data_IF_169757440404
#
_entry.id   IF_169757440404
#
_cell.length_a   1.000
_cell.length_b   1.000
_cell.length_c   1.000
_cell.angle_alpha   90.00
_cell.angle_beta   90.00
_cell.angle_gamma   90.00
#
_symmetry.space_group_name_H-M   'P 1'
#
loop_
_entity.id
_entity.type
_entity.pdbx_description
1 polymer ?
#
# COMPACT_ATOMS: atom_id res chain seq x y z
N UNK A 1 5.28 -17.03 15.85
CA UNK A 1 6.33 -17.30 14.80
C UNK A 1 7.31 -16.23 14.82
N UNK A 2 8.41 -16.45 14.72
CA UNK A 2 9.92 -15.60 14.78
C UNK A 2 9.79 -14.70 13.36
N UNK A 3 9.67 -13.65 14.04
CA UNK A 3 9.30 -12.36 12.62
C UNK A 3 10.54 -11.64 12.19
N UNK A 4 11.08 -11.29 11.29
CA UNK A 4 12.32 -10.25 10.61
C UNK A 4 11.73 -9.37 9.70
N UNK A 5 12.45 -7.81 10.14
CA UNK A 5 12.19 -7.14 9.44
C UNK A 5 13.47 -6.71 9.08
N UNK A 6 13.31 -6.79 7.24
CA UNK A 6 14.72 -5.58 6.90
C UNK A 6 14.21 -4.59 6.08
N UNK A 7 14.56 -4.14 6.44
CA UNK A 7 14.89 -2.47 6.27
C UNK A 7 13.74 -1.33 7.24
N UNK A 8 14.13 -1.88 8.29
CA UNK A 8 13.22 -1.52 9.14
C UNK A 8 13.71 -0.29 10.15
N UNK A 9 14.85 0.75 9.91
CA UNK A 9 14.99 2.17 10.03
C UNK A 9 13.91 2.89 8.93
N UNK A 10 13.76 2.91 8.05
CA UNK A 10 12.61 3.74 7.30
C UNK A 10 11.20 3.61 7.80
N UNK A 11 10.34 4.64 7.18
CA UNK A 11 9.04 4.50 7.67
C UNK A 11 8.26 3.27 7.33
N UNK A 12 8.34 2.75 6.59
CA UNK A 12 7.38 1.62 6.24
C UNK A 12 8.02 0.50 7.53
N UNK A 13 9.36 0.51 7.55
CA UNK A 13 9.58 -0.81 8.84
C UNK A 13 9.48 0.08 10.30
N UNK A 14 9.67 0.93 10.36
CA UNK A 14 9.25 1.59 11.62
C UNK A 14 7.68 1.11 12.30
N UNK A 15 6.92 1.42 11.03
CA UNK A 15 5.17 0.85 11.17
C UNK A 15 5.35 -0.80 11.27
N UNK A 16 5.87 -1.23 10.54
CA UNK A 16 6.01 -2.75 11.27
C UNK A 16 6.09 -2.94 12.17
N UNK A 17 7.72 -2.68 12.88
CA UNK A 17 7.62 -2.61 14.02
C UNK A 17 6.59 -2.25 15.47
N UNK A 18 6.19 -0.99 14.89
CA UNK A 18 5.52 -0.43 15.77
C UNK A 18 3.89 -1.87 15.51
N UNK A 19 3.42 -2.52 14.67
CA UNK A 19 2.30 -2.97 14.54
C UNK A 19 2.82 -4.64 15.24
N UNK A 20 3.42 -5.21 14.74
CA UNK A 20 4.69 -6.50 15.32
C UNK A 20 4.46 -5.97 17.11
N UNK A 21 4.86 -4.81 17.22
CA UNK A 21 4.91 -5.20 19.18
C UNK A 21 4.08 -5.68 19.14
N UNK A 22 2.35 -5.43 19.16
CA UNK A 22 1.09 -5.55 19.86
C UNK A 22 0.63 -6.79 19.39
N UNK A 23 1.57 -7.33 18.19
CA UNK A 23 0.87 -8.66 17.38
C UNK A 23 0.86 -10.20 17.99
N UNK A 24 -0.33 -10.69 18.35
CA UNK A 24 -0.01 -11.64 18.99
C UNK A 24 0.27 -13.25 18.81
N UNK A 25 0.55 -13.74 17.41
CA UNK A 25 1.47 -14.73 16.96
C UNK A 25 2.88 -14.11 16.27
N UNK A 26 3.18 -12.96 14.85
CA UNK A 26 4.25 -12.42 14.82
C UNK A 26 5.03 -12.34 16.50
N UNK A 27 6.06 -12.59 16.37
CA UNK A 27 7.49 -12.25 17.58
C UNK A 27 8.60 -11.74 16.86
N UNK A 28 8.90 -10.28 16.64
CA UNK A 28 10.28 -9.70 16.42
C UNK A 28 11.61 -10.43 17.09
N UNK A 29 12.34 -11.10 15.89
CA UNK A 29 13.39 -11.59 16.48
C UNK A 29 14.65 -11.27 15.36
N UNK A 30 14.24 -10.43 14.48
CA UNK A 30 15.64 -10.06 13.62
C UNK A 30 14.78 -8.31 13.00
N UNK A 31 15.50 -7.33 13.35
CA UNK A 31 15.41 -6.14 12.71
C UNK A 31 17.01 -5.77 11.90
N UNK A 32 16.81 -5.64 10.52
CA UNK A 32 17.77 -5.47 9.78
C UNK A 32 17.93 -3.72 9.14
N UNK A 33 19.07 -2.81 9.29
CA UNK A 33 18.82 -1.58 8.74
C UNK A 33 19.84 -1.30 7.70
N UNK A 34 20.32 -2.08 6.88
CA UNK A 34 21.64 -1.42 6.24
C UNK A 34 22.18 -0.48 6.61
N UNK A 35 22.44 0.36 6.04
CA UNK A 35 23.38 1.62 6.28
C UNK A 35 23.44 2.02 8.05
N UNK A 36 22.64 1.54 8.95
CA UNK A 36 22.19 1.99 10.18
C UNK A 36 22.08 0.86 10.94
N UNK A 37 22.91 -0.26 10.41
CA UNK A 37 23.47 -1.48 11.32
C UNK A 37 24.44 -0.47 12.53
N UNK A 38 24.06 -1.18 14.02
CA UNK A 38 24.73 -0.73 14.64
C UNK A 38 24.17 0.47 15.75
N UNK A 39 23.22 1.18 14.91
CA UNK A 39 22.52 2.00 15.74
C UNK A 39 21.18 1.72 16.42
N UNK A 40 21.11 2.82 17.46
CA UNK A 40 19.58 2.55 18.08
C UNK A 40 18.35 2.71 17.56
N UNK A 41 17.26 1.92 17.80
CA UNK A 41 16.34 2.03 17.19
C UNK A 41 15.52 3.16 17.34
N UNK A 42 15.79 3.70 18.77
CA UNK A 42 14.80 4.62 19.39
C UNK A 42 15.06 5.72 18.76
N UNK A 43 16.84 6.15 18.06
CA UNK A 43 16.85 7.04 17.47
C UNK A 43 16.44 7.59 16.13
N UNK A 44 15.48 6.40 15.67
CA UNK A 44 14.61 6.46 14.28
C UNK A 44 13.19 6.13 14.62
N UNK A 45 13.07 5.36 15.61
CA UNK A 45 12.12 5.13 16.04
C UNK A 45 11.15 5.77 17.47
N UNK A 46 11.33 6.55 18.13
CA UNK A 46 11.42 7.22 19.41
C UNK A 46 9.80 7.01 20.18
N UNK A 47 9.75 6.69 19.76
CA UNK A 47 7.63 6.18 20.15
C UNK A 47 7.58 4.56 20.22
N UNK A 48 8.81 3.62 20.04
CA UNK A 48 8.76 2.31 20.23
C UNK A 48 9.19 1.85 21.12
N UNK A 49 8.56 2.20 22.08
CA UNK A 49 8.40 1.25 23.89
C UNK A 49 9.09 0.27 23.70
N UNK A 50 9.82 -0.09 24.49
CA UNK A 50 10.47 -1.57 24.80
C UNK A 50 11.77 -1.74 23.34
N UNK A 51 12.00 -1.05 22.40
CA UNK A 51 12.77 -0.94 21.67
C UNK A 51 14.60 -0.05 22.28
N UNK A 52 14.13 0.59 23.29
CA UNK A 52 15.03 1.77 23.59
C UNK A 52 16.49 1.29 23.52
N UNK A 53 16.29 -0.14 24.12
CA UNK A 53 18.37 -0.88 23.80
C UNK A 53 18.51 -1.76 23.13
N UNK A 54 17.58 -1.61 22.29
CA UNK A 54 17.75 -2.63 20.92
C UNK A 54 18.71 -1.51 20.01
N UNK A 55 19.13 -2.33 19.47
CA UNK A 55 20.24 -2.29 17.78
C UNK A 55 19.76 -2.37 16.56
N UNK A 56 19.96 -1.79 15.38
CA UNK A 56 19.82 -2.24 14.08
C UNK A 56 20.54 -3.05 14.20
N UNK A 57 20.75 -4.26 13.20
CA UNK A 57 21.37 -5.74 13.13
C UNK A 57 21.80 -5.20 11.25
N UNK A 58 23.08 -5.55 10.95
CA UNK A 58 23.00 -5.98 9.83
C UNK A 58 22.28 -6.61 9.09
N UNK A 59 22.44 -6.43 7.44
CA UNK A 59 21.09 -7.78 6.75
C UNK A 59 22.23 -9.37 6.66
N UNK A 60 21.73 -10.00 7.27
CA UNK A 60 22.18 -11.72 6.91
C UNK A 60 21.19 -12.66 6.44
N UNK A 61 21.65 -13.42 5.67
CA UNK A 61 21.05 -14.64 5.19
C UNK A 61 20.83 -15.22 5.96
N UNK A 62 21.61 -15.77 6.85
CA UNK A 62 21.82 -16.40 7.69
C UNK A 62 20.64 -16.10 8.73
N UNK A 63 20.56 -15.02 9.46
CA UNK A 63 19.19 -14.67 10.68
C UNK A 63 17.98 -14.48 9.72
N UNK A 64 18.02 -14.17 8.40
CA UNK A 64 16.95 -13.91 7.49
C UNK A 64 16.27 -15.53 7.83
N UNK A 65 17.00 -16.36 7.53
CA UNK A 65 16.88 -17.77 6.88
C UNK A 65 16.20 -18.73 8.41
N UNK A 66 16.80 -17.79 9.88
CA UNK A 66 16.00 -18.32 11.10
C UNK A 66 15.02 -17.91 11.16
N UNK A 67 14.24 -17.09 10.54
CA UNK A 67 12.71 -16.82 10.74
C UNK A 67 12.24 -17.48 10.48
N UNK A 68 10.60 -17.36 10.81
CA UNK A 68 9.53 -18.19 9.90
C UNK A 68 8.97 -17.07 8.94
N UNK A 69 8.76 -16.08 9.24
CA UNK A 69 8.47 -14.59 8.28
C UNK A 69 9.22 -13.95 8.21
N UNK A 70 9.24 -12.97 6.68
CA UNK A 70 10.08 -12.01 6.80
C UNK A 70 9.31 -10.77 6.08
N UNK A 71 8.84 -9.88 6.18
CA UNK A 71 8.92 -8.08 5.64
C UNK A 71 10.05 -7.65 5.13
N UNK A 72 10.37 -7.39 3.74
CA UNK A 72 10.93 -6.97 3.30
C UNK A 72 10.65 -5.09 2.98
N UNK A 73 11.31 -4.28 3.26
CA UNK A 73 10.66 -2.89 3.50
C UNK A 73 12.07 -2.31 2.68
N UNK A 74 12.73 -2.38 1.71
CA UNK A 74 14.00 -1.87 0.63
C UNK A 74 13.59 -0.95 -0.42
N UNK A 75 14.26 -0.56 -0.94
CA UNK A 75 13.72 0.60 -1.88
C UNK A 75 13.57 -0.75 -3.16
N UNK A 76 13.25 -0.16 -4.47
CA UNK A 76 13.12 -0.96 -5.53
C UNK A 76 14.48 -1.37 -6.01
N UNK A 77 14.61 -2.38 -6.48
CA UNK A 77 15.49 -3.35 -7.09
C UNK A 77 16.55 -3.82 -6.14
N UNK A 78 16.59 -3.94 -5.22
CA UNK A 78 16.90 -4.35 -3.83
C UNK A 78 16.53 -5.63 -2.96
N UNK A 79 15.61 -5.90 -3.04
CA UNK A 79 14.40 -7.13 -3.16
C UNK A 79 14.82 -8.58 -3.45
N UNK A 80 14.85 -7.92 -4.66
CA UNK A 80 15.31 -8.62 -5.66
C UNK A 80 16.37 -9.68 -5.59
N UNK A 81 17.84 -8.72 -5.16
CA UNK A 81 18.96 -8.81 -4.59
C UNK A 81 19.06 -9.99 -3.41
N UNK A 82 18.06 -10.47 -2.71
CA UNK A 82 18.39 -10.35 -1.28
C UNK A 82 17.29 -12.12 -1.63
N UNK A 83 16.05 -11.85 -2.27
CA UNK A 83 15.30 -13.56 -2.28
C UNK A 83 15.75 -14.67 -2.91
N UNK A 84 16.74 -14.42 -3.73
CA UNK A 84 17.24 -15.62 -4.17
C UNK A 84 18.19 -16.15 -3.27
N UNK A 85 18.99 -15.64 -2.46
CA UNK A 85 19.32 -16.34 -1.29
C UNK A 85 18.32 -16.83 0.10
N UNK A 86 17.10 -16.15 0.08
CA UNK A 86 16.62 -16.69 1.48
C UNK A 86 15.73 -18.05 1.08
N UNK A 87 15.78 -19.14 1.96
CA UNK A 87 15.13 -20.50 2.23
C UNK A 87 13.93 -20.53 1.52
N UNK A 88 13.39 -21.15 0.95
CA UNK A 88 12.12 -21.48 0.59
C UNK A 88 10.65 -21.54 1.56
N UNK A 89 11.55 -22.20 2.75
CA UNK A 89 10.26 -22.11 3.70
C UNK A 89 10.07 -21.29 4.53
N UNK A 90 11.02 -19.79 4.15
CA UNK A 90 10.76 -18.50 4.71
C UNK A 90 9.63 -17.88 4.24
N UNK A 91 8.78 -17.75 4.67
CA UNK A 91 7.38 -16.83 3.99
C UNK A 91 8.38 -15.05 4.00
N UNK A 92 7.80 -14.41 2.70
CA UNK A 92 8.33 -13.17 2.55
C UNK A 92 7.00 -12.73 2.18
N UNK A 93 7.04 -11.57 2.88
CA UNK A 93 6.01 -9.91 2.42
C UNK A 93 7.12 -9.00 1.96
N UNK A 94 6.87 -8.70 0.77
CA UNK A 94 7.59 -7.56 0.29
C UNK A 94 7.08 -6.28 -0.17
N UNK A 95 7.36 -5.13 0.28
CA UNK A 95 7.00 -4.12 0.47
C UNK A 95 7.82 -3.12 -0.62
N UNK A 96 8.75 -3.65 -1.07
CA UNK A 96 9.26 -3.27 -2.11
C UNK A 96 8.34 -3.61 -3.99
N UNK A 97 9.29 -2.60 -4.81
CA UNK A 97 8.35 -2.87 -5.98
C UNK A 97 8.56 -4.09 -6.98
N UNK A 98 9.64 -4.59 -6.42
CA UNK A 98 10.49 -5.63 -7.16
C UNK A 98 9.64 -6.92 -8.06
N UNK A 99 8.76 -7.10 -7.15
CA UNK A 99 7.53 -8.27 -7.66
C UNK A 99 6.52 -8.14 -8.06
N UNK A 100 5.92 -6.85 -8.26
CA UNK A 100 4.25 -6.51 -8.12
C UNK A 100 4.14 -6.50 -10.02
N UNK A 101 4.76 -5.98 -10.58
CA UNK A 101 4.42 -6.09 -12.03
C UNK A 101 4.84 -7.70 -12.80
N UNK A 102 3.56 -7.87 -13.68
CA UNK A 102 3.72 -9.62 -14.13
C UNK A 102 4.40 -9.07 -15.52
N UNK A 103 3.87 -7.58 -16.22
CA UNK A 103 4.62 -7.29 -17.52
C UNK A 103 6.03 -6.85 -17.30
N UNK A 104 7.30 -7.33 -18.05
CA UNK A 104 8.57 -6.76 -17.99
C UNK A 104 8.94 -5.62 -18.71
N UNK A 105 8.35 -5.70 -19.89
CA UNK A 105 7.98 -4.17 -20.57
C UNK A 105 7.45 -2.92 -19.61
N UNK A 106 6.52 -2.87 -18.81
CA UNK A 106 5.80 -2.20 -18.04
C UNK A 106 7.33 -2.11 -17.02
N UNK A 107 7.51 -2.64 -16.51
CA UNK A 107 8.51 -2.79 -15.35
C UNK A 107 9.97 -1.90 -16.00
N UNK A 108 10.50 -2.46 -17.07
CA UNK A 108 12.19 -1.79 -17.81
C UNK A 108 11.15 -0.29 -18.10
N UNK A 109 10.39 0.04 -18.47
CA UNK A 109 9.97 1.61 -18.60
C UNK A 109 9.44 2.66 -17.84
N UNK A 110 9.24 2.07 -16.52
CA UNK A 110 9.03 2.70 -15.18
C UNK A 110 9.52 2.47 -14.24
N UNK A 111 10.75 1.37 -14.04
CA UNK A 111 12.03 1.05 -12.98
C UNK A 111 13.41 1.41 -13.81
N UNK A 112 13.28 1.27 -15.10
CA UNK A 112 14.41 1.27 -15.86
C UNK A 112 15.65 -0.07 -14.86
N UNK A 113 15.36 -0.82 -14.62
CA UNK A 113 16.24 -1.99 -14.17
C UNK A 113 14.97 -3.31 -14.49
N UNK A 114 16.33 -4.57 -14.36
CA UNK A 114 16.09 -6.01 -15.11
C UNK A 114 15.06 -6.30 -14.11
N UNK A 115 13.72 -6.88 -14.56
CA UNK A 115 12.76 -7.36 -14.18
C UNK A 115 12.96 -8.85 -13.62
N UNK A 116 12.68 -8.94 -12.04
CA UNK A 116 13.11 -10.15 -11.49
C UNK A 116 11.97 -11.00 -11.10
N UNK A 117 10.87 -11.14 -12.58
CA UNK A 117 9.59 -11.97 -12.21
C UNK A 117 8.51 -11.20 -11.64
N UNK A 118 7.53 -11.92 -11.46
CA UNK A 118 6.33 -11.72 -9.88
C UNK A 118 5.93 -12.34 -9.12
N UNK A 119 4.89 -11.99 -8.05
CA UNK A 119 4.70 -12.50 -6.74
C UNK A 119 3.12 -12.17 -6.87
N UNK A 120 2.47 -13.54 -6.26
CA UNK A 120 1.02 -13.14 -5.79
C UNK A 120 1.16 -11.85 -5.27
N UNK A 121 -0.12 -10.76 -5.90
CA UNK A 121 -0.36 -9.73 -5.82
C UNK A 121 -1.36 -9.31 -4.44
N UNK A 122 -0.58 -9.14 -3.63
CA UNK A 122 -1.26 -8.52 -1.73
C UNK A 122 -2.42 -7.89 -1.74
N UNK A 123 -3.20 -7.86 -2.21
CA UNK A 123 -4.65 -7.10 -2.00
C UNK A 123 -5.61 -7.94 -2.08
N UNK A 124 -6.10 -8.21 -0.74
CA UNK A 124 -7.03 -9.24 -0.45
C UNK A 124 -8.67 -8.85 -0.89
N UNK A 125 -8.60 -7.31 -0.91
CA UNK A 125 -9.56 -7.17 -1.37
C UNK A 125 -10.17 -7.41 -2.56
N UNK A 126 -9.38 -7.25 -3.68
CA UNK A 126 -9.56 -7.84 -5.17
C UNK A 126 -8.54 -8.95 -5.57
N UNK A 127 -8.45 -9.81 -4.75
CA UNK A 127 -7.79 -11.24 -5.21
C UNK A 127 -8.09 -11.76 -4.19
N UNK A 128 -8.60 -13.03 -5.12
CA UNK A 128 -8.83 -14.11 -4.12
C UNK A 128 -7.85 -14.82 -2.46
N UNK A 129 -8.41 -15.17 -1.79
CA UNK A 129 -7.31 -15.00 -0.37
C UNK A 129 -6.62 -16.22 -0.71
N UNK A 130 -6.96 -17.38 -1.64
CA UNK A 130 -6.26 -18.35 -1.93
C UNK A 130 -5.03 -18.46 -2.53
N UNK A 131 -4.79 -17.31 -3.63
CA UNK A 131 -3.70 -17.13 -3.94
C UNK A 131 -2.82 -16.31 -2.99
N UNK A 132 -3.00 -15.84 -1.87
CA UNK A 132 -2.11 -15.39 -0.64
C UNK A 132 -1.88 -15.97 0.22
N UNK A 133 -2.83 -16.91 0.25
CA UNK A 133 -2.63 -18.06 1.57
C UNK A 133 -2.06 -19.47 1.19
N UNK A 134 -1.77 -19.49 0.00
CA UNK A 134 -1.42 -20.93 -0.40
C UNK A 134 0.51 -20.20 -1.03
N UNK A 135 0.72 -19.15 -1.03
CA UNK A 135 1.52 -18.64 -1.37
C UNK A 135 3.14 -18.60 0.03
N UNK A 136 3.92 -18.83 -0.69
CA UNK A 136 5.22 -18.22 0.45
C UNK A 136 5.60 -16.94 -0.24
N UNK A 137 5.57 -16.21 -0.43
CA UNK A 137 6.19 -14.93 -1.01
C UNK A 137 5.07 -14.06 -1.76
N UNK A 138 4.37 -13.11 -1.32
CA UNK A 138 3.31 -12.25 -1.55
C UNK A 138 4.03 -10.56 -1.94
N UNK A 139 4.44 -9.87 -3.13
CA UNK A 139 4.25 -8.85 -3.52
C UNK A 139 3.26 -7.97 -2.73
N UNK A 140 3.61 -6.88 -2.04
CA UNK A 140 2.91 -5.84 -1.10
C UNK A 140 2.84 -4.96 -2.36
N UNK A 141 1.37 -4.26 -2.24
CA UNK A 141 1.07 -3.45 -3.15
C UNK A 141 1.58 -1.96 -2.80
N UNK A 142 1.42 -0.93 -3.87
CA UNK A 142 2.12 0.54 -3.38
C UNK A 142 0.84 1.57 -2.87
N UNK A 143 1.14 1.98 -2.20
CA UNK A 143 -0.07 3.28 -1.26
C UNK A 143 -0.95 3.46 -2.29
N UNK A 144 -0.72 4.17 -3.07
CA UNK A 144 -1.64 5.11 -4.12
C UNK A 144 -2.10 3.74 -5.31
N UNK A 145 -1.55 2.52 -5.46
CA UNK A 145 -1.95 1.36 -5.99
C UNK A 145 -3.52 1.02 -5.77
N UNK A 146 -2.99 0.78 -3.73
CA UNK A 146 -4.29 0.34 -3.21
C UNK A 146 -5.48 1.24 -2.83
N UNK A 147 -4.94 2.13 -2.87
CA UNK A 147 -6.27 3.51 -2.75
C UNK A 147 -6.91 3.16 -3.72
N UNK A 148 -6.59 3.74 -5.26
CA UNK A 148 -6.53 3.71 -6.63
C UNK A 148 -7.76 2.81 -6.78
N UNK A 149 -7.17 1.49 -6.50
CA UNK A 149 -7.84 -0.32 -7.17
C UNK A 149 -8.95 0.02 -6.44
N UNK A 150 -8.91 0.21 -5.08
CA UNK A 150 -9.96 -0.04 -4.31
C UNK A 150 -11.14 0.88 -4.20
N UNK A 151 -11.04 1.89 -4.80
CA UNK A 151 -11.72 2.71 -5.13
C UNK A 151 -12.48 2.83 -6.21
N UNK A 152 -11.86 2.09 -7.09
CA UNK A 152 -12.74 1.85 -8.92
C UNK A 152 -13.00 0.78 -8.78
N UNK A 153 -12.81 -0.05 -8.08
CA UNK A 153 -12.85 -1.74 -8.19
C UNK A 153 -14.34 -1.76 -8.32
N UNK A 154 -15.21 -1.59 -7.70
CA UNK A 154 -17.14 -1.66 -7.60
C UNK A 154 -17.72 -1.26 -9.00
N UNK A 155 -16.95 0.05 -9.42
CA UNK A 155 -17.77 0.32 -10.51
C UNK A 155 -16.85 0.15 -11.72
N UNK A 156 -16.31 -0.39 -11.99
CA UNK A 156 -14.87 -0.49 -13.12
C UNK A 156 -16.05 -1.09 -14.61
N UNK A 157 -17.05 -1.92 -14.08
CA UNK A 157 -17.84 -2.12 -15.34
C UNK A 157 -18.75 -1.75 -15.54
N UNK A 158 -18.95 0.09 -14.86
CA UNK A 158 -20.17 0.67 -15.30
C UNK A 158 -19.67 2.11 -15.66
N UNK A 159 -18.12 1.98 -15.90
CA UNK A 159 -17.52 2.99 -16.71
C UNK A 159 -16.38 2.87 -17.51
N UNK A 160 -16.23 3.82 -18.90
CA UNK A 160 -15.30 3.80 -19.86
C UNK A 160 -13.82 3.59 -19.20
N UNK A 161 -13.62 2.32 -19.51
CA UNK A 161 -12.11 1.87 -18.86
C UNK A 161 -11.06 2.58 -19.54
N UNK A 162 -11.26 3.44 -20.37
CA UNK A 162 -10.40 4.44 -20.93
C UNK A 162 -10.33 6.35 -21.00
N UNK A 163 -11.32 6.57 -19.66
CA UNK A 163 -11.61 7.77 -19.23
C UNK A 163 -11.86 7.85 -17.76
N UNK A 164 -10.58 7.67 -17.14
CA UNK A 164 -10.81 7.57 -16.30
C UNK A 164 -9.00 8.70 -15.77
N UNK A 165 -9.88 9.69 -14.52
CA UNK A 165 -8.90 10.77 -14.08
C UNK A 165 -8.56 10.49 -12.75
N UNK A 166 -7.33 10.45 -11.94
CA UNK A 166 -7.15 10.32 -10.76
C UNK A 166 -6.12 11.57 -10.47
N UNK A 167 -6.33 12.73 -8.99
CA UNK A 167 -5.60 12.60 -8.66
C UNK A 167 -5.46 12.71 -6.89
N UNK A 168 -4.08 12.70 -6.71
CA UNK A 168 -4.31 12.15 -5.39
C UNK A 168 -2.97 13.05 -4.45
N UNK A 169 -3.69 13.15 -3.43
CA UNK A 169 -2.50 14.25 -2.57
C UNK A 169 -2.31 12.74 -1.31
N UNK A 170 -0.71 13.10 -1.48
CA UNK A 170 -0.07 12.11 -0.42
C UNK A 170 0.78 12.72 0.85
N UNK A 171 0.99 11.96 1.81
CA UNK A 171 1.65 12.70 2.82
C UNK A 171 3.32 12.45 2.44
N UNK A 172 4.54 12.91 2.93
CA UNK A 172 5.20 13.13 3.08
C UNK A 172 6.43 12.06 3.19
N UNK A 173 6.15 11.21 3.80
CA UNK A 173 6.70 9.57 4.72
C UNK A 173 6.31 8.65 3.62
N UNK A 174 5.20 9.04 2.43
CA UNK A 174 5.47 8.39 1.17
C UNK A 174 6.53 7.86 0.38
N UNK A 175 7.38 9.63 0.82
CA UNK A 175 8.58 9.89 -0.57
C UNK A 175 9.97 8.80 0.41
N UNK A 176 9.82 8.09 1.33
CA UNK A 176 11.02 7.53 2.01
C UNK A 176 11.58 8.56 3.10
N UNK A 177 12.41 7.93 3.88
CA UNK A 177 12.91 9.06 4.96
C UNK A 177 14.15 9.38 4.32
N UNK A 178 14.99 8.96 3.02
CA UNK A 178 16.00 9.56 2.61
C UNK A 178 15.92 11.27 2.77
N UNK A 179 16.54 11.89 2.68
CA UNK A 179 17.00 13.45 2.88
C UNK A 179 16.70 13.73 0.92
N UNK A 180 15.44 14.74 0.73
CA UNK A 180 15.82 15.18 -0.61
C UNK A 180 15.67 16.56 -0.59
N UNK A 181 16.05 17.49 -1.30
CA UNK A 181 16.29 19.31 -0.98
C UNK A 181 14.60 19.55 -1.14
N UNK A 182 13.76 18.87 -1.91
CA UNK A 182 12.58 19.31 -2.01
C UNK A 182 11.41 18.57 -1.11
N UNK A 183 11.92 18.06 0.33
CA UNK A 183 11.29 17.54 1.87
C UNK A 183 11.85 17.91 2.81
N UNK A 184 12.81 19.60 2.56
CA UNK A 184 13.23 20.05 3.81
C UNK A 184 11.78 21.03 4.18
N UNK A 185 12.32 21.20 5.66
CA UNK A 185 10.86 21.80 6.28
C UNK A 185 10.17 22.80 5.47
N UNK A 186 11.60 24.01 5.11
CA UNK A 186 11.48 25.26 4.28
C UNK A 186 10.52 25.56 2.59
N UNK A 187 10.84 23.81 2.00
CA UNK A 187 10.22 23.66 0.74
C UNK A 187 8.87 23.34 0.58
N UNK A 188 8.38 22.60 1.47
CA UNK A 188 7.43 21.64 1.92
C UNK A 188 6.30 22.03 2.43
N UNK A 189 6.58 22.97 3.70
CA UNK A 189 5.69 23.52 5.01
C UNK A 189 4.49 24.08 3.67
N UNK A 190 3.66 23.97 4.17
CA UNK A 190 2.53 24.77 3.47
C UNK A 190 2.59 25.18 2.14
N UNK A 191 2.91 23.87 1.34
CA UNK A 191 2.93 24.19 0.03
C UNK A 191 2.40 22.76 -0.59
N UNK A 192 2.05 22.83 -1.30
CA UNK A 192 1.14 21.32 -2.20
C UNK A 192 1.91 21.42 -3.79
N UNK A 193 2.55 20.46 -3.95
CA UNK A 193 2.81 20.21 -5.19
C UNK A 193 2.90 18.95 -6.14
N UNK A 194 2.09 19.24 -7.17
CA UNK A 194 2.23 17.77 -8.49
C UNK A 194 3.75 17.32 -8.52
N UNK A 195 3.88 16.02 -8.33
CA UNK A 195 5.46 15.21 -9.05
C UNK A 195 4.73 14.17 -9.81
N UNK A 196 6.08 14.05 -10.85
CA UNK A 196 5.64 12.36 -11.31
C UNK A 196 4.72 12.65 -12.45
N UNK A 197 3.61 13.32 -12.81
CA UNK A 197 2.66 13.69 -13.53
C UNK A 197 2.80 13.47 -15.13
N UNK A 198 1.85 13.27 -15.63
CA UNK A 198 1.79 12.82 -17.45
C UNK A 198 2.13 11.25 -17.37
N UNK A 199 2.08 10.57 -16.35
CA UNK A 199 1.60 8.96 -16.92
C UNK A 199 3.17 8.24 -16.49
N UNK A 200 3.84 9.42 -15.97
CA UNK A 200 5.30 8.50 -15.56
C UNK A 200 4.99 7.91 -14.01
N UNK A 201 4.51 7.99 -13.14
CA UNK A 201 4.23 7.56 -11.83
C UNK A 201 4.04 6.31 -12.12
N UNK A 202 5.19 5.33 -10.85
CA UNK A 202 5.24 4.14 -11.17
C UNK A 202 4.60 3.26 -10.53
N UNK A 203 2.98 3.50 -10.15
CA UNK A 203 2.12 3.49 -9.64
C UNK A 203 0.91 2.85 -10.60
N UNK A 204 0.94 3.90 -11.84
CA UNK A 204 0.53 3.96 -13.08
C UNK A 204 -0.12 2.43 -13.44
N UNK A 205 0.71 1.64 -13.86
CA UNK A 205 1.14 0.13 -14.72
C UNK A 205 0.86 -0.65 -13.30
N UNK A 206 0.58 -0.40 -12.33
CA UNK A 206 0.34 -1.64 -11.01
C UNK A 206 -1.14 -1.45 -10.84
N UNK A 207 -1.70 -0.09 -11.19
CA UNK A 207 -3.01 0.16 -10.88
C UNK A 207 -3.72 -0.55 -12.03
N UNK A 208 -3.18 0.03 -13.52
CA UNK A 208 -3.57 -0.57 -14.74
C UNK A 208 -4.00 -1.91 -14.52
N UNK A 209 -2.70 -2.77 -14.09
CA UNK A 209 -2.62 -4.09 -14.12
C UNK A 209 -3.79 -5.06 -13.22
N UNK A 210 -4.21 -4.12 -12.09
CA UNK A 210 -5.20 -5.18 -11.31
C UNK A 210 -6.51 -3.99 -11.47
N UNK A 211 -6.60 -3.36 -12.23
CA UNK A 211 -8.23 -3.20 -12.70
C UNK A 211 -8.19 -3.35 -14.27
N UNK A 212 -7.29 -3.92 -15.09
CA UNK A 212 -7.17 -4.78 -16.03
C UNK A 212 -7.34 -6.04 -15.57
N UNK A 213 -6.91 -6.71 -14.59
CA UNK A 213 -7.45 -8.46 -14.14
C UNK A 213 -8.89 -8.59 -13.94
N UNK A 214 -9.56 -7.94 -12.83
CA UNK A 214 -10.73 -7.13 -12.51
C UNK A 214 -11.72 -7.37 -13.73
N UNK A 215 -11.50 -6.68 -14.91
CA UNK A 215 -12.40 -6.00 -15.69
C UNK A 215 -11.92 -6.71 -16.86
N UNK A 216 -11.35 -7.53 -17.49
CA UNK A 216 -11.25 -8.50 -18.61
C UNK A 216 -10.60 -7.11 -19.70
N UNK A 217 -10.77 -5.66 -19.40
CA UNK A 217 -10.67 -5.22 -19.68
C UNK A 217 -9.15 -4.14 -19.78
N UNK A 218 -8.92 -2.82 -21.03
CA UNK A 218 -7.83 -2.54 -21.10
C UNK A 218 -7.97 -1.16 -19.96
N UNK A 219 -7.74 -1.19 -19.33
CA UNK A 219 -8.04 0.25 -18.55
C UNK A 219 -6.73 1.30 -18.24
N UNK A 220 -6.90 2.21 -19.15
CA UNK A 220 -6.22 3.74 -18.81
C UNK A 220 -6.65 4.42 -17.98
N UNK A 221 -5.22 5.56 -17.46
CA UNK A 221 -5.61 6.21 -16.41
C UNK A 221 -4.79 7.62 -16.44
N UNK A 222 -5.52 8.81 -16.03
CA UNK A 222 -4.24 9.48 -16.11
C UNK A 222 -4.50 10.09 -14.70
N UNK A 223 -3.37 9.87 -14.11
CA UNK A 223 -2.97 10.37 -12.40
C UNK A 223 -1.77 11.29 -12.63
N UNK A 224 -2.35 12.08 -11.14
CA UNK A 224 -1.75 13.15 -11.07
C UNK A 224 -1.59 13.04 -9.86
N UNK A 225 -0.25 12.64 -8.82
CA UNK A 225 -0.27 12.87 -7.76
C UNK A 225 0.31 14.26 -6.88
N UNK A 226 -0.17 14.28 -5.99
CA UNK A 226 -0.15 15.65 -5.65
C UNK A 226 0.78 15.25 -3.80
N UNK A 227 1.97 16.02 -3.61
CA UNK A 227 2.75 15.87 -2.42
C UNK A 227 1.96 16.81 -1.45
N UNK A 228 1.46 16.58 -0.19
CA UNK A 228 0.70 17.33 0.69
C UNK A 228 1.77 17.58 1.90
N UNK A 229 1.71 18.41 2.58
CA UNK A 229 2.08 19.42 3.75
C UNK A 229 1.48 18.67 5.12
N UNK A 230 1.34 17.32 5.07
CA UNK A 230 1.26 16.18 6.19
C UNK A 230 2.17 15.16 6.33
N UNK A 231 2.14 14.45 6.98
CA UNK A 231 3.37 13.32 7.59
C UNK A 231 2.59 11.95 6.77
N UNK A 232 1.50 12.08 7.01
CA UNK A 232 0.39 10.69 6.72
C UNK A 232 -0.90 10.74 6.31
N UNK A 233 -0.83 10.12 4.86
CA UNK A 233 -2.40 9.82 4.82
C UNK A 233 -2.42 10.05 3.05
N UNK A 234 -3.12 9.26 2.49
CA UNK A 234 -3.41 9.58 1.11
C UNK A 234 -5.02 10.13 0.95
N UNK A 235 -5.27 11.25 0.50
CA UNK A 235 -6.63 11.21 -0.21
C UNK A 235 -6.44 11.24 -1.48
N UNK A 236 -7.70 10.50 -2.48
CA UNK A 236 -7.74 10.46 -3.80
C UNK A 236 -8.93 10.78 -4.52
N UNK A 237 -8.89 11.21 -5.33
CA UNK A 237 -10.19 11.67 -6.07
C UNK A 237 -10.05 11.11 -7.31
N UNK A 238 -11.06 10.32 -7.55
CA UNK A 238 -11.37 9.85 -8.82
C UNK A 238 -12.50 10.42 -9.73
N UNK A 239 -12.59 10.69 -11.07
CA UNK A 239 -13.19 11.09 -11.90
C UNK A 239 -13.25 10.26 -12.97
N UNK A 240 -14.70 9.45 -13.44
CA UNK A 240 -14.65 8.27 -14.84
C UNK A 240 -15.60 8.77 -15.52
N UNK A 241 -15.96 8.17 -16.58
CA UNK A 241 -17.00 8.56 -16.99
C UNK A 241 -17.89 7.33 -17.25
N UNK A 242 -19.16 7.46 -16.98
CA UNK A 242 -20.05 6.32 -17.11
C UNK A 242 -20.00 6.16 -18.56
N UNK A 243 -20.20 4.71 -18.98
CA UNK A 243 -20.61 4.03 -19.91
C UNK A 243 -21.99 4.20 -20.41
N UNK A 244 -23.26 4.01 -19.79
CA UNK A 244 -24.58 4.39 -19.72
C UNK A 244 -24.98 5.54 -18.91
N UNK A 245 -26.20 6.02 -18.41
CA UNK A 245 -26.86 6.41 -17.63
C UNK A 245 -27.31 5.92 -16.59
N UNK A 246 -26.74 5.84 -15.42
CA UNK A 246 -26.52 5.26 -14.19
C UNK A 246 -27.57 5.79 -13.12
N UNK A 247 -28.37 5.32 -12.23
CA UNK A 247 -29.09 5.81 -10.83
C UNK A 247 -27.90 5.90 -10.17
N UNK A 248 -27.87 6.86 -9.33
CA UNK A 248 -27.17 7.18 -8.01
C UNK A 248 -26.78 5.85 -6.86
N UNK A 249 -28.21 5.61 -6.68
CA UNK A 249 -28.49 4.39 -5.51
C UNK A 249 -27.43 3.29 -6.30
N UNK A 250 -27.21 2.91 -7.60
CA UNK A 250 -27.01 1.63 -8.39
C UNK A 250 -25.60 1.88 -7.90
N UNK A 251 -24.70 2.70 -7.83
CA UNK A 251 -23.70 3.36 -7.60
C UNK A 251 -22.86 2.38 -6.16
N UNK A 252 -24.23 3.65 -5.31
CA UNK A 252 -23.96 2.98 -3.80
C UNK A 252 -24.47 1.74 -3.65
N UNK A 253 -24.94 0.75 -4.14
CA UNK A 253 -25.40 -0.58 -3.75
C UNK A 253 -23.86 -1.46 -4.46
N UNK A 254 -23.34 -1.00 -5.66
CA UNK A 254 -22.26 -1.62 -5.76
C UNK A 254 -20.67 -1.70 -5.11
N UNK A 255 -20.88 -0.63 -4.22
CA UNK A 255 -19.69 -0.34 -3.38
C UNK A 255 -20.06 -1.36 -2.45
N UNK A 256 -21.89 -1.27 -1.64
CA UNK A 256 -22.06 -2.35 -0.37
C UNK A 256 -21.68 -3.33 -0.72
N UNK A 257 -22.02 -3.51 -1.68
CA UNK A 257 -22.10 -5.37 -2.07
C UNK A 257 -21.00 -5.65 -2.75
N UNK A 258 -19.82 -5.03 -2.87
CA UNK A 258 -18.45 -5.56 -3.15
C UNK A 258 -17.20 -5.91 -1.93
N UNK A 259 -17.82 -4.66 -1.03
CA UNK A 259 -17.35 -4.84 -0.12
C UNK A 259 -17.79 -5.24 1.38
N UNK A 260 -18.64 -6.05 1.11
CA UNK A 260 -19.24 -6.42 2.07
C UNK A 260 -19.48 -7.09 3.25
N UNK A 261 -18.19 -8.25 2.65
CA UNK A 261 -17.20 -8.92 3.35
C UNK A 261 -15.88 -8.54 3.88
N UNK A 262 -15.39 -7.34 3.84
CA UNK A 262 -14.25 -6.50 3.69
C UNK A 262 -13.80 -5.90 5.23
N UNK A 263 -12.77 -6.72 5.77
CA UNK A 263 -12.66 -6.42 6.98
C UNK A 263 -12.12 -4.34 7.23
N UNK A 264 -11.87 -4.28 5.94
CA UNK A 264 -11.03 -2.68 6.44
C UNK A 264 -11.86 -1.37 5.38
N UNK A 265 -12.69 -1.81 4.62
CA UNK A 265 -13.11 -1.19 3.71
C UNK A 265 -14.37 -0.48 4.25
N UNK A 266 -14.65 0.74 4.31
CA UNK A 266 -16.02 1.19 4.69
C UNK A 266 -16.32 2.20 3.69
N UNK A 267 -17.57 1.70 3.42
CA UNK A 267 -18.18 3.06 2.16
C UNK A 267 -19.16 3.78 3.49
N UNK A 268 -18.78 5.16 3.27
CA UNK A 268 -19.46 6.25 3.86
C UNK A 268 -20.98 6.24 3.64
N UNK A 269 -21.45 6.57 4.61
CA UNK A 269 -22.76 7.02 4.58
C UNK A 269 -23.41 8.16 3.52
N UNK A 270 -24.18 8.92 3.11
CA UNK A 270 -24.46 9.87 2.32
C UNK A 270 -24.41 10.88 3.49
N UNK A 271 -23.59 11.96 2.72
CA UNK A 271 -22.84 13.40 3.30
C UNK A 271 -21.80 12.92 3.97
N UNK A 272 -21.24 12.24 4.50
CA UNK A 272 -20.03 11.89 4.88
C UNK A 272 -18.69 12.02 3.38
N UNK A 273 -17.67 12.24 4.48
CA UNK A 273 -16.78 12.20 3.24
C UNK A 273 -15.73 11.83 3.87
N UNK A 274 -14.49 10.88 3.19
CA UNK A 274 -13.45 10.65 3.52
C UNK A 274 -12.39 11.34 4.51
N UNK A 275 -11.34 11.29 5.30
CA UNK A 275 -10.34 11.91 5.43
C UNK A 275 -9.61 11.17 6.31
N UNK A 276 -8.33 11.90 5.60
CA UNK A 276 -6.72 10.99 6.18
C UNK A 276 -6.61 10.90 7.85
N UNK A 277 -7.00 12.15 8.16
CA UNK A 277 -7.01 11.78 9.55
C UNK A 277 -8.40 10.76 10.68
N UNK A 278 -9.14 10.51 9.95
CA UNK A 278 -9.54 9.21 10.32
C UNK A 278 -9.45 8.10 10.65
N UNK A 279 -8.50 7.76 9.29
CA UNK A 279 -7.82 6.29 8.81
C UNK A 279 -6.40 6.42 9.29
N UNK A 280 -6.04 7.87 9.77
CA UNK A 280 -4.47 7.26 10.59
C UNK A 280 -4.01 6.35 11.65
N UNK A 281 -2.96 5.89 11.50
CA UNK A 281 -2.64 4.57 12.24
C UNK A 281 -3.35 3.50 12.49
N UNK A 282 -4.61 3.12 11.21
CA UNK A 282 -5.50 2.29 11.19
C UNK A 282 -5.12 1.08 9.72
N UNK A 283 -6.03 0.28 9.43
CA UNK A 283 -5.75 -0.64 8.20
C UNK A 283 -6.99 0.09 7.58
N UNK A 284 -7.78 0.79 7.75
CA UNK A 284 -8.79 1.39 7.21
C UNK A 284 -8.51 2.00 6.17
N UNK A 285 -10.16 2.02 5.15
CA UNK A 285 -9.88 2.54 3.65
C UNK A 285 -11.50 2.87 3.97
N UNK A 286 -11.56 4.72 3.86
CA UNK A 286 -12.52 5.28 3.88
C UNK A 286 -12.87 5.61 2.17
N UNK A 287 -14.28 5.18 2.03
CA UNK A 287 -14.59 5.61 0.18
C UNK A 287 -16.02 6.18 0.12
N UNK A 288 -16.13 7.80 -0.52
CA UNK A 288 -17.67 7.86 -0.80
C UNK A 288 -17.65 8.04 -2.64
N UNK A 289 -18.75 7.79 -3.26
CA UNK A 289 -19.05 8.03 -4.65
C UNK A 289 -20.48 8.81 -4.69
N UNK A 290 -20.06 9.55 -6.06
CA UNK A 290 -21.41 9.80 -6.10
C UNK A 290 -21.22 10.14 -7.61
N UNK A 291 -22.54 10.30 -8.42
CA UNK A 291 -22.87 10.53 -9.76
C UNK A 291 -22.98 12.12 -10.09
N UNK A 292 -22.10 12.63 -10.76
CA UNK A 292 -21.73 13.87 -11.39
C UNK A 292 -22.79 13.82 -12.55
N UNK A 293 -24.31 14.49 -12.21
CA UNK A 293 -25.11 14.20 -13.10
C UNK A 293 -25.30 14.88 -14.69
N UNK A 294 -24.63 16.26 -14.31
CA UNK A 294 -24.15 17.17 -15.11
C UNK A 294 -23.10 17.14 -16.25
N UNK A 295 -22.27 16.12 -16.43
CA UNK A 295 -21.57 15.51 -17.09
C UNK A 295 -21.02 13.94 -17.61
N UNK A 296 -22.17 13.30 -16.41
CA UNK A 296 -22.14 11.73 -17.03
C UNK A 296 -21.56 11.32 -16.39
N UNK A 297 -20.35 11.53 -15.29
CA UNK A 297 -19.44 11.24 -14.31
C UNK A 297 -19.30 9.98 -13.49
N UNK A 298 -19.02 9.44 -12.98
CA UNK A 298 -18.62 9.05 -11.44
C UNK A 298 -17.48 9.88 -10.90
N UNK A 299 -17.73 10.25 -9.71
CA UNK A 299 -16.82 11.01 -8.61
C UNK A 299 -16.37 9.65 -7.37
N UNK A 300 -15.20 9.55 -7.31
CA UNK A 300 -14.88 8.62 -5.81
C UNK A 300 -13.89 9.59 -5.32
N UNK A 301 -14.35 9.28 -3.53
CA UNK A 301 -13.19 10.08 -3.17
C UNK A 301 -12.74 8.96 -1.92
N UNK A 302 -11.42 8.58 -1.85
CA UNK A 302 -10.85 7.80 -0.97
C UNK A 302 -9.66 7.87 0.09
N UNK A 303 -9.89 7.71 1.26
CA UNK A 303 -8.72 8.22 2.12
C UNK A 303 -8.53 6.99 2.67
N UNK A 304 -6.61 6.48 2.72
CA UNK A 304 -5.95 5.51 3.75
C UNK A 304 -4.74 6.18 3.97
N UNK A 305 -4.31 6.19 5.01
CA UNK A 305 -3.14 5.53 6.13
C UNK A 305 -1.81 4.96 5.18
N UNK A 306 -1.27 5.97 4.76
CA UNK A 306 -0.08 5.50 3.75
C UNK A 306 0.80 4.75 4.09
N UNK A 307 1.23 4.44 5.19
CA UNK A 307 1.63 3.55 5.90
C UNK A 307 1.27 2.39 6.38
N UNK A 308 -0.06 2.70 7.16
CA UNK A 308 -0.85 1.58 7.55
C UNK A 308 -1.68 1.05 6.31
N UNK A 309 -2.61 0.68 5.90
CA UNK A 309 -3.34 0.31 4.64
C UNK A 309 -2.39 0.58 3.44
N UNK A 310 -1.55 2.01 3.78
CA UNK A 310 -0.87 1.63 1.88
C UNK A 310 0.36 1.11 1.51
N UNK A 311 0.50 0.21 3.34
CA UNK A 311 2.27 -0.07 3.48
C UNK A 311 2.16 -1.29 4.49
N UNK A 312 2.56 -0.94 5.92
CA UNK A 312 2.90 -2.28 6.13
C UNK A 312 1.63 -2.40 6.77
N UNK A 313 0.62 -2.06 7.64
CA UNK A 313 -1.12 -2.75 7.54
C UNK A 313 -1.28 -3.81 6.80
N UNK A 314 -1.31 -3.50 5.18
CA UNK A 314 -1.34 -4.10 4.46
C UNK A 314 -0.43 -5.38 3.92
N UNK A 315 0.48 -4.99 4.51
CA UNK A 315 1.94 -5.97 4.75
C UNK A 315 1.25 -7.33 6.09
N UNK A 316 1.11 -6.58 6.72
CA UNK A 316 0.50 -7.26 7.94
C UNK A 316 -0.28 -8.03 7.81
N UNK A 317 -1.50 -7.96 7.46
CA UNK A 317 -2.86 -8.31 6.58
C UNK A 317 -2.34 -9.57 5.56
N UNK A 318 -1.72 -9.51 4.53
CA UNK A 318 -1.28 -10.67 3.40
C UNK A 318 -0.44 -11.34 4.91
N UNK A 319 0.19 -11.39 5.25
CA UNK A 319 1.14 -12.14 6.21
C UNK A 319 0.16 -13.36 7.22
N UNK A 320 -0.82 -12.44 7.83
CA UNK A 320 -2.00 -13.08 8.48
C UNK A 320 -2.77 -14.42 7.55
N UNK A 321 -3.13 -14.04 6.55
CA UNK A 321 -3.69 -14.86 5.82
C UNK A 321 -2.95 -15.75 5.20
N UNK A 322 -1.38 -15.73 4.68
CA UNK A 322 -0.12 -16.61 4.53
C UNK A 322 0.10 -17.38 5.72
N UNK A 323 -0.31 -17.25 7.10
CA UNK A 323 -0.43 -18.15 7.90
C UNK A 323 -1.64 -18.27 8.55
N UNK A 324 -2.92 -18.58 7.88
CA UNK A 324 -4.13 -18.86 8.12
C UNK A 324 -4.64 -18.41 9.54
N UNK A 325 -4.10 -17.03 9.79
CA UNK A 325 -4.64 -15.70 11.02
C UNK A 325 -5.77 -15.58 9.98
N UNK A 326 -6.95 -14.39 10.66
CA UNK A 326 -7.59 -13.94 10.56
C UNK A 326 -6.91 -12.94 9.72
N UNK A 327 -7.24 -12.25 8.71
CA UNK A 327 -6.80 -11.22 8.12
C UNK A 327 -6.60 -9.84 8.93
N UNK A 328 -7.19 -9.80 9.95
CA UNK A 328 -7.47 -8.28 11.07
C UNK A 328 -6.65 -8.94 12.02
N UNK A 329 -5.96 -9.82 12.40
CA UNK A 329 -4.98 -10.05 13.71
C UNK A 329 -3.87 -9.13 14.01
N UNK A 330 -4.11 -8.14 15.01
CA UNK A 330 -2.75 -7.59 15.30
C UNK A 330 -3.28 -6.07 14.61
N UNK A 331 -4.29 -5.96 13.45
CA UNK A 331 -4.22 -4.40 12.56
C UNK A 331 -5.49 -3.95 13.58
N UNK A 332 -5.69 -2.55 13.38
CA UNK A 332 -6.76 -2.05 14.00
C UNK A 332 -7.77 -1.73 12.93
N UNK A 333 -9.04 -0.98 13.23
CA UNK A 333 -9.79 -0.17 12.55
C UNK A 333 -10.17 0.83 13.12
N UNK A 334 -9.70 1.43 13.99
CA UNK A 334 -10.00 2.44 14.92
C UNK A 334 -8.82 3.23 14.41
N UNK A 335 -9.06 4.68 13.92
CA UNK A 335 -8.17 5.84 13.42
C UNK A 335 -7.89 6.47 14.50
N UNK A 336 -6.71 7.40 14.70
CA UNK A 336 -6.33 8.21 16.23
C UNK A 336 -7.23 9.51 15.83
N UNK A 337 -8.48 9.16 15.43
CA UNK A 337 -8.87 11.10 15.67
C UNK A 337 -10.65 10.44 15.46
#
# INVERSE_FOLDING_TARGET
MKTGVVGASGYAGGELLRILSTHPLFKISYTAAGSNAGELISDFHPLLQGFNTKRFEDTSIEKINQCDLVFIALPHGESAKLVDQIESKVKIVDLGADFRLTDPQQWQKYYGIAHAGSWPYGLPELVDHSEISNANRVANPGCYATAISLAIAPVINFIDPADVSVVASSGTTGAGRNAKVNLVGSEFRNNLTSYKFGGVHQHTPEIEQVLNHLSGKQVKISFTPVLAPIPRGILATVSAKLSAPLASATIRDSFVDFYSNSSFVNFLDEGLMPQTLSVLGSNNVEIQAAIDEHVGRVVISVAIDNLGKGAAGQAVQNANLMTGQSESAGLTNIGLK
#
